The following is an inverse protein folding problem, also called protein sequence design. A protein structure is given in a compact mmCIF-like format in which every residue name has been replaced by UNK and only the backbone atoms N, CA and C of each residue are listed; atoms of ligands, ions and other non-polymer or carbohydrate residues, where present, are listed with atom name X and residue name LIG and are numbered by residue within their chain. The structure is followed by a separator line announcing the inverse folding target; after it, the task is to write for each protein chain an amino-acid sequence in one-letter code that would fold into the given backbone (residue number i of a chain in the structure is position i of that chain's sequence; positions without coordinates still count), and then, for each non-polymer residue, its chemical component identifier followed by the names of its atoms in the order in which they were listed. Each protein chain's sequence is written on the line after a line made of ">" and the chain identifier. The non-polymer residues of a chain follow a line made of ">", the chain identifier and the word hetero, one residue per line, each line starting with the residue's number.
data_IF_469381976527
#
_entry.id   IF_469381976527
#
_cell.length_a   1.000
_cell.length_b   1.000
_cell.length_c   1.000
_cell.angle_alpha   90.00
_cell.angle_beta   90.00
_cell.angle_gamma   90.00
#
_symmetry.space_group_name_H-M   'P 1'
#
loop_
_entity.id
_entity.type
_entity.pdbx_description
1 polymer ?
#
# COMPACT_ATOMS: atom_id res chain seq x y z
N UNK A 1 -18.19 62.92 76.55
CA UNK A 1 -17.45 61.60 76.06
C UNK A 1 -18.54 60.68 75.29
N UNK A 2 -17.92 60.49 74.28
CA UNK A 2 -18.71 58.83 73.67
C UNK A 2 -18.58 59.66 71.69
N UNK A 3 -17.37 59.28 71.38
CA UNK A 3 -17.32 58.89 69.85
C UNK A 3 -18.27 57.86 69.81
N UNK A 4 -19.03 57.48 68.40
CA UNK A 4 -19.23 56.18 67.31
C UNK A 4 -20.38 56.83 66.36
N UNK A 5 -20.15 56.41 65.18
CA UNK A 5 -18.94 56.31 64.26
C UNK A 5 -20.39 55.32 63.38
N UNK A 6 -19.93 56.15 62.04
CA UNK A 6 -20.22 55.90 60.63
C UNK A 6 -20.04 54.70 60.08
N UNK A 7 -21.15 53.73 58.82
CA UNK A 7 -20.89 53.22 58.20
C UNK A 7 -21.53 53.45 57.21
N UNK A 8 -21.32 54.08 55.50
CA UNK A 8 -21.78 53.82 54.66
C UNK A 8 -21.73 52.24 53.93
N UNK A 9 -22.41 51.76 52.71
CA UNK A 9 -22.29 50.80 52.60
C UNK A 9 -21.93 50.85 51.28
N UNK A 10 -21.24 50.48 50.18
CA UNK A 10 -20.66 50.47 48.45
C UNK A 10 -21.02 49.12 48.14
N UNK A 11 -22.00 48.70 47.60
CA UNK A 11 -22.12 47.63 47.03
C UNK A 11 -22.21 47.58 45.30
N UNK A 12 -20.95 48.03 44.67
CA UNK A 12 -20.58 47.84 43.65
C UNK A 12 -18.87 47.17 43.03
N UNK A 13 -18.57 47.06 43.87
CA UNK A 13 -17.03 46.20 43.52
C UNK A 13 -17.47 44.78 42.98
N UNK A 14 -18.17 44.03 43.74
CA UNK A 14 -18.26 42.59 42.96
C UNK A 14 -19.19 42.16 41.79
N UNK A 15 -19.77 43.06 41.08
CA UNK A 15 -20.34 42.54 39.85
C UNK A 15 -19.40 42.43 39.14
N UNK A 16 -18.39 43.71 38.52
CA UNK A 16 -17.44 43.84 37.81
C UNK A 16 -16.53 42.76 37.21
N UNK A 17 -16.29 41.69 39.38
CA UNK A 17 -15.38 40.90 39.21
C UNK A 17 -15.96 39.34 38.59
N UNK A 18 -17.14 39.57 38.54
CA UNK A 18 -18.04 38.60 37.78
C UNK A 18 -18.32 38.57 36.20
N UNK A 19 -18.21 39.44 36.19
CA UNK A 19 -18.38 39.49 34.48
C UNK A 19 -17.30 39.82 34.41
N UNK A 20 -15.84 39.79 34.70
CA UNK A 20 -14.62 39.88 34.21
C UNK A 20 -14.31 38.30 33.82
N UNK A 21 -14.59 37.40 35.26
CA UNK A 21 -14.34 35.94 34.84
C UNK A 21 -15.48 35.08 34.06
N UNK A 22 -16.59 36.02 34.04
CA UNK A 22 -17.66 35.33 32.87
C UNK A 22 -16.95 35.46 31.63
N UNK A 23 -16.66 36.55 30.93
CA UNK A 23 -15.77 36.88 30.16
C UNK A 23 -14.59 36.37 29.79
N UNK A 24 -13.60 35.99 30.79
CA UNK A 24 -12.54 35.14 30.66
C UNK A 24 -12.49 33.73 30.45
N UNK A 25 -13.96 32.90 30.98
CA UNK A 25 -14.55 31.62 31.39
C UNK A 25 -14.90 31.76 29.75
N UNK A 26 -16.10 32.42 29.12
CA UNK A 26 -16.17 32.26 27.94
C UNK A 26 -15.06 32.33 26.69
N UNK A 27 -14.36 33.09 26.68
CA UNK A 27 -13.10 33.30 25.89
C UNK A 27 -12.40 31.97 26.04
N UNK A 28 -11.87 31.59 27.22
CA UNK A 28 -11.21 30.35 26.95
C UNK A 28 -12.01 29.04 26.80
N UNK A 29 -13.50 28.65 26.66
CA UNK A 29 -14.22 27.93 26.24
C UNK A 29 -14.51 28.40 24.49
N UNK A 30 -14.15 29.46 24.32
CA UNK A 30 -13.95 29.56 22.63
C UNK A 30 -12.58 29.19 21.87
N UNK A 31 -11.88 29.83 22.51
CA UNK A 31 -10.60 29.15 22.24
C UNK A 31 -9.75 27.76 22.37
N UNK A 32 -10.60 26.72 23.24
CA UNK A 32 -10.71 25.52 23.89
C UNK A 32 -11.49 24.97 22.08
N UNK A 33 -12.32 25.42 21.95
CA UNK A 33 -13.50 24.87 21.18
C UNK A 33 -12.66 25.12 19.62
N UNK A 34 -11.90 26.33 19.44
CA UNK A 34 -11.15 26.61 18.33
C UNK A 34 -10.19 25.83 18.00
N UNK A 35 -9.39 25.44 18.96
CA UNK A 35 -8.28 24.73 19.12
C UNK A 35 -8.47 23.04 19.35
N UNK A 36 -9.95 22.51 19.54
CA UNK A 36 -10.32 21.44 19.38
C UNK A 36 -10.87 21.27 17.80
N UNK A 37 -11.25 22.43 17.07
CA UNK A 37 -11.94 22.48 15.54
C UNK A 37 -10.74 22.36 14.83
N UNK A 38 -9.35 23.19 14.91
CA UNK A 38 -8.64 22.67 14.77
C UNK A 38 -7.60 21.98 14.35
N UNK A 39 -7.57 21.18 15.51
CA UNK A 39 -6.88 20.13 16.00
C UNK A 39 -7.77 18.66 15.31
N UNK A 40 -8.18 18.95 14.22
CA UNK A 40 -8.28 17.87 13.30
C UNK A 40 -7.37 17.74 12.47
N UNK A 41 -6.86 16.34 13.24
CA UNK A 41 -5.35 15.80 12.27
C UNK A 41 -5.76 15.88 10.78
N UNK A 42 -5.28 16.53 10.00
CA UNK A 42 -5.16 15.91 8.40
C UNK A 42 -5.57 15.13 7.77
N UNK A 43 -6.32 14.10 8.16
CA UNK A 43 -6.56 13.08 7.38
C UNK A 43 -6.93 13.36 6.07
N UNK A 44 -6.42 13.37 5.31
CA UNK A 44 -6.18 13.33 3.87
C UNK A 44 -7.13 12.02 3.44
N UNK A 45 -8.42 11.80 3.89
CA UNK A 45 -9.43 11.18 4.25
C UNK A 45 -9.87 11.85 2.42
N UNK A 46 -9.57 11.71 1.47
CA UNK A 46 -10.52 11.88 0.20
C UNK A 46 -11.23 10.80 -0.19
N UNK A 47 -12.21 10.76 0.41
CA UNK A 47 -13.65 10.02 0.23
C UNK A 47 -13.69 10.03 -1.53
N UNK A 48 -13.90 8.69 -1.50
CA UNK A 48 -15.07 8.38 -2.59
C UNK A 48 -14.97 7.22 -3.30
N UNK A 49 -15.60 5.70 -2.84
CA UNK A 49 -15.03 5.01 -3.48
C UNK A 49 -15.94 4.94 -5.08
N UNK A 50 -15.82 6.15 -5.37
CA UNK A 50 -16.37 6.80 -6.87
C UNK A 50 -14.97 6.52 -7.64
N UNK A 51 -13.89 6.75 -7.12
CA UNK A 51 -12.91 7.06 -7.89
C UNK A 51 -12.46 5.69 -8.47
N UNK A 52 -11.98 4.36 -7.79
CA UNK A 52 -12.35 3.02 -8.17
C UNK A 52 -12.58 3.05 -9.59
N UNK A 53 -14.47 3.13 -9.23
CA UNK A 53 -14.44 3.08 -10.45
C UNK A 53 -14.23 3.85 -11.81
N UNK A 54 -13.41 4.07 -11.72
CA UNK A 54 -13.07 5.02 -13.24
C UNK A 54 -11.37 5.13 -13.31
N UNK A 55 -10.73 4.43 -12.56
CA UNK A 55 -9.02 3.50 -13.07
C UNK A 55 -9.90 2.76 -14.42
N UNK A 56 -9.27 3.15 -15.67
CA UNK A 56 -9.44 2.20 -16.77
C UNK A 56 -8.07 0.94 -16.15
N UNK A 57 -8.24 0.32 -15.19
CA UNK A 57 -6.87 -0.38 -14.86
C UNK A 57 -6.05 -0.92 -15.67
N UNK A 58 -6.92 -1.60 -16.90
CA UNK A 58 -5.81 -2.06 -18.36
C UNK A 58 -5.51 -0.85 -19.24
N UNK A 59 -5.61 0.90 -18.75
CA UNK A 59 -4.99 1.41 -19.70
C UNK A 59 -3.86 1.65 -19.85
N UNK A 60 -2.73 1.12 -19.11
CA UNK A 60 -1.68 0.95 -19.46
C UNK A 60 -1.08 0.35 -20.90
N UNK A 61 -1.74 -0.45 -21.44
CA UNK A 61 -1.71 -1.41 -22.68
C UNK A 61 -1.54 -0.48 -23.81
N UNK A 62 -2.05 0.96 -23.91
CA UNK A 62 -1.62 1.51 -25.09
C UNK A 62 -0.30 2.36 -25.06
N UNK A 63 -0.06 2.12 -24.03
CA UNK A 63 1.33 3.35 -23.34
C UNK A 63 2.52 2.22 -22.75
N UNK A 64 2.47 0.91 -22.44
CA UNK A 64 3.65 0.12 -22.33
C UNK A 64 3.13 -1.13 -22.46
N UNK A 65 4.25 -1.50 -23.26
CA UNK A 65 4.23 -3.22 -23.39
C UNK A 65 5.21 -3.84 -22.55
N UNK A 66 4.77 -4.93 -21.63
CA UNK A 66 5.67 -5.90 -21.26
C UNK A 66 6.72 -6.73 -21.79
N UNK A 67 7.42 -6.67 -21.76
CA UNK A 67 9.32 -7.47 -22.70
C UNK A 67 10.60 -7.35 -22.05
N UNK A 68 10.10 -8.10 -20.98
CA UNK A 68 11.05 -8.30 -19.58
C UNK A 68 12.51 -9.20 -20.18
N UNK A 69 13.38 -8.87 -19.77
CA UNK A 69 14.50 -9.86 -19.94
C UNK A 69 14.88 -10.29 -18.38
N UNK A 70 14.40 -11.93 -18.99
CA UNK A 70 15.16 -12.74 -17.86
C UNK A 70 16.33 -13.19 -17.50
N UNK A 71 16.89 -13.65 -16.68
CA UNK A 71 18.14 -14.01 -16.38
C UNK A 71 18.14 -14.64 -14.55
N UNK A 72 18.63 -15.97 -14.42
CA UNK A 72 19.14 -17.24 -13.66
C UNK A 72 20.40 -16.42 -13.03
N UNK A 73 20.77 -15.79 -11.81
CA UNK A 73 21.82 -15.49 -11.10
C UNK A 73 21.98 -16.04 -9.28
N UNK A 74 22.58 -15.97 -9.13
CA UNK A 74 23.03 -16.24 -7.71
C UNK A 74 21.93 -17.27 -6.87
N UNK A 75 21.42 -18.23 -8.21
CA UNK A 75 20.20 -19.08 -7.42
C UNK A 75 19.14 -18.43 -7.57
N UNK A 76 18.92 -17.62 -7.92
CA UNK A 76 17.29 -16.95 -8.31
C UNK A 76 17.30 -16.32 -9.09
N UNK A 77 15.94 -16.05 -9.89
CA UNK A 77 15.58 -15.49 -11.26
C UNK A 77 15.47 -13.89 -10.70
N UNK A 78 15.81 -12.99 -11.84
CA UNK A 78 16.00 -11.83 -12.41
C UNK A 78 15.31 -11.66 -13.08
N UNK A 79 14.24 -10.51 -13.02
CA UNK A 79 13.40 -10.20 -14.56
C UNK A 79 12.93 -8.92 -14.56
N UNK A 80 13.40 -8.36 -15.05
CA UNK A 80 13.44 -6.95 -15.16
C UNK A 80 12.95 -5.95 -16.57
N UNK A 81 12.95 -4.97 -16.59
CA UNK A 81 12.80 -3.83 -18.04
C UNK A 81 12.82 -2.35 -17.77
N UNK A 82 13.46 -2.17 -18.56
CA UNK A 82 13.72 -0.23 -18.89
C UNK A 82 13.17 0.50 -19.84
N UNK A 83 12.84 1.50 -19.31
CA UNK A 83 11.74 1.73 -19.87
C UNK A 83 12.84 3.05 -20.87
N UNK A 84 12.52 3.71 -21.81
CA UNK A 84 14.05 4.86 -22.71
C UNK A 84 13.53 6.18 -21.55
N UNK A 85 14.94 6.34 -21.43
CA UNK A 85 15.05 7.39 -20.66
C UNK A 85 14.59 7.52 -19.26
N UNK A 86 14.98 6.87 -18.69
CA UNK A 86 14.81 6.40 -16.79
C UNK A 86 14.92 7.49 -15.86
N UNK A 87 14.25 7.77 -15.20
CA UNK A 87 14.41 8.71 -13.87
C UNK A 87 14.66 8.28 -12.75
N UNK A 88 14.56 6.27 -12.28
CA UNK A 88 14.78 5.90 -11.52
C UNK A 88 15.02 4.53 -11.46
N UNK A 89 15.90 3.79 -10.13
CA UNK A 89 15.55 2.22 -10.15
C UNK A 89 14.48 1.75 -9.60
N UNK A 90 13.45 0.91 -9.31
CA UNK A 90 12.69 0.46 -8.49
C UNK A 90 13.10 -1.25 -8.55
N UNK A 91 13.17 -1.57 -7.10
CA UNK A 91 12.87 -2.84 -6.84
C UNK A 91 12.04 -3.39 -5.82
N UNK A 92 11.39 -4.45 -6.87
CA UNK A 92 10.20 -4.97 -5.85
C UNK A 92 10.45 -6.31 -5.69
N UNK A 93 10.22 -6.58 -4.51
CA UNK A 93 9.65 -7.52 -3.80
C UNK A 93 8.30 -8.31 -3.30
N UNK A 94 8.11 -9.35 -3.83
CA UNK A 94 6.72 -10.25 -3.76
C UNK A 94 6.59 -10.45 -2.52
N UNK A 95 5.46 -11.17 -1.71
CA UNK A 95 4.62 -11.47 -0.79
C UNK A 95 5.30 -13.23 -0.65
N UNK A 96 4.77 -13.94 0.62
CA UNK A 96 4.64 -15.14 0.37
C UNK A 96 4.18 -15.89 -0.40
N UNK A 97 4.40 -17.23 -1.06
CA UNK A 97 3.90 -17.63 -2.05
C UNK A 97 4.13 -16.76 -3.38
N UNK A 98 4.26 -15.63 -3.59
CA UNK A 98 4.69 -14.96 -4.69
C UNK A 98 6.68 -15.28 -5.45
N UNK A 99 6.86 -14.82 -6.92
CA UNK A 99 8.14 -15.02 -7.47
C UNK A 99 7.99 -13.73 -8.55
N UNK A 100 9.33 -13.42 -8.79
CA UNK A 100 9.64 -12.60 -9.55
C UNK A 100 8.36 -12.81 -11.04
N UNK A 101 8.26 -13.67 -11.56
CA UNK A 101 7.32 -14.07 -12.64
C UNK A 101 5.65 -13.76 -12.38
N UNK A 102 5.62 -13.28 -11.38
CA UNK A 102 4.43 -12.83 -10.85
C UNK A 102 4.21 -11.45 -10.96
N UNK A 103 5.13 -10.53 -11.34
CA UNK A 103 5.29 -9.46 -11.93
C UNK A 103 4.96 -8.78 -13.26
N UNK A 104 5.25 -10.07 -14.40
CA UNK A 104 5.09 -9.44 -15.72
C UNK A 104 4.38 -10.96 -16.20
N UNK A 105 4.20 -10.71 -17.60
CA UNK A 105 3.11 -10.88 -18.09
C UNK A 105 4.00 -12.17 -19.13
N UNK A 106 2.82 -13.15 -19.07
CA UNK A 106 3.43 -14.00 -20.17
C UNK A 106 3.52 -13.58 -21.65
N UNK A 107 4.90 -13.60 -21.97
CA UNK A 107 5.03 -13.19 -23.52
C UNK A 107 6.27 -14.66 -24.36
N UNK A 108 6.94 -14.19 -25.20
CA UNK A 108 7.87 -15.06 -26.04
C UNK A 108 9.03 -14.87 -25.09
N UNK A 109 9.15 -13.65 -24.55
CA UNK A 109 10.67 -13.59 -23.72
C UNK A 109 10.49 -14.17 -22.28
N UNK A 110 9.41 -14.03 -22.15
CA UNK A 110 9.03 -14.63 -20.61
C UNK A 110 7.29 -15.44 -20.51
N UNK A 111 7.87 -16.69 -21.07
CA UNK A 111 6.71 -17.70 -21.94
C UNK A 111 6.75 -18.35 -20.16
N UNK A 112 7.26 -18.87 -18.92
CA UNK A 112 6.70 -18.69 -17.92
C UNK A 112 5.81 -17.95 -16.81
N UNK A 113 5.73 -16.20 -17.33
CA UNK A 113 5.33 -15.34 -16.57
C UNK A 113 3.99 -15.37 -16.45
N UNK A 114 3.46 -15.03 -15.36
CA UNK A 114 2.29 -15.38 -14.68
C UNK A 114 1.38 -13.86 -15.26
N UNK A 115 1.77 -12.89 -14.21
CA UNK A 115 1.44 -11.95 -14.63
C UNK A 115 -0.22 -11.73 -13.43
N UNK A 116 0.41 -11.70 -12.20
CA UNK A 116 -0.96 -11.48 -10.84
C UNK A 116 -1.36 -10.10 -11.26
N UNK A 117 -2.60 -9.63 -10.94
CA UNK A 117 -3.14 -8.93 -11.24
C UNK A 117 -2.55 -7.69 -10.41
N UNK A 118 -2.17 -7.41 -9.20
CA UNK A 118 -1.97 -6.30 -8.60
C UNK A 118 -0.38 -6.27 -8.50
N UNK A 119 0.61 -6.72 -8.86
CA UNK A 119 1.83 -7.31 -9.32
C UNK A 119 2.13 -6.68 -10.87
N UNK A 120 1.51 -6.66 -11.50
CA UNK A 120 1.65 -6.31 -12.77
C UNK A 120 1.31 -4.92 -13.31
N UNK A 121 0.56 -4.88 -12.43
CA UNK A 121 -0.39 -3.17 -12.60
C UNK A 121 1.09 -2.39 -11.81
N UNK A 122 1.48 -3.21 -11.10
CA UNK A 122 2.55 -1.93 -10.23
C UNK A 122 3.84 -2.09 -11.38
N UNK A 123 4.10 -2.75 -11.95
CA UNK A 123 5.09 -2.75 -13.25
C UNK A 123 4.67 -2.16 -14.13
N UNK A 124 3.47 -1.95 -14.90
CA UNK A 124 2.77 -1.30 -15.57
C UNK A 124 2.75 0.43 -15.04
N UNK A 125 2.53 0.42 -14.14
CA UNK A 125 2.48 2.07 -13.66
C UNK A 125 3.95 2.49 -13.08
N UNK A 126 4.45 1.80 -13.03
CA UNK A 126 6.51 2.03 -12.92
C UNK A 126 7.03 2.21 -14.07
N UNK A 127 6.90 1.39 -15.18
CA UNK A 127 7.09 1.64 -16.29
C UNK A 127 6.46 2.75 -17.24
N UNK A 128 4.99 3.36 -16.86
CA UNK A 128 4.75 4.02 -17.58
C UNK A 128 5.14 5.26 -16.93
N UNK A 129 5.81 5.40 -16.11
CA UNK A 129 6.44 6.58 -14.98
C UNK A 129 7.71 6.86 -15.48
N UNK A 130 8.49 5.92 -16.25
CA UNK A 130 10.13 5.98 -16.34
C UNK A 130 10.88 5.18 -15.40
N UNK A 131 10.30 4.31 -14.36
CA UNK A 131 11.09 3.89 -13.75
C UNK A 131 11.57 2.46 -14.69
N UNK A 132 12.90 2.52 -14.04
CA UNK A 132 13.44 1.11 -14.63
C UNK A 132 13.28 -0.01 -13.76
N UNK A 133 12.40 -1.24 -14.16
CA UNK A 133 12.06 -1.91 -12.56
C UNK A 133 13.09 -3.36 -12.78
N UNK A 134 13.08 -3.95 -11.85
CA UNK A 134 13.85 -4.99 -11.52
C UNK A 134 13.29 -5.70 -10.18
N UNK A 135 12.69 -6.80 -10.57
CA UNK A 135 12.37 -8.05 -9.29
C UNK A 135 13.33 -9.53 -9.41
N UNK A 136 13.08 -9.94 -8.20
CA UNK A 136 14.04 -11.11 -7.50
C UNK A 136 13.24 -11.96 -6.78
N UNK A 137 13.22 -13.22 -6.74
CA UNK A 137 12.55 -14.44 -6.74
C UNK A 137 13.41 -14.52 -5.58
N UNK A 138 12.47 -14.81 -4.22
CA UNK A 138 12.86 -15.08 -3.20
C UNK A 138 13.44 -16.89 -3.03
N UNK A 139 14.61 -16.84 -2.06
CA UNK A 139 14.94 -18.29 -2.39
C UNK A 139 13.52 -19.53 -2.09
N UNK A 140 12.97 -18.95 -0.86
CA UNK A 140 12.30 -19.80 -0.68
C UNK A 140 10.52 -19.56 -0.86
N UNK A 141 9.88 -19.92 -0.01
CA UNK A 141 8.07 -19.63 -0.25
C UNK A 141 8.20 -18.00 0.31
N UNK A 142 8.74 -17.49 1.22
CA UNK A 142 9.23 -15.77 1.94
C UNK A 142 10.21 -15.76 1.70
N UNK A 143 10.64 -14.10 1.57
CA UNK A 143 11.39 -13.57 2.08
C UNK A 143 12.78 -14.29 3.18
N UNK A 144 13.78 -14.23 3.45
CA UNK A 144 14.73 -14.77 4.56
C UNK A 144 15.60 -13.52 4.69
N UNK A 145 16.29 -13.59 5.93
CA UNK A 145 17.59 -12.59 6.28
C UNK A 145 19.02 -13.18 5.92
N UNK A 146 19.69 -12.10 6.01
CA UNK A 146 21.18 -12.76 6.62
C UNK A 146 21.79 -13.05 4.96
N UNK A 147 21.60 -14.43 4.66
CA UNK A 147 22.78 -14.64 3.17
C UNK A 147 21.65 -13.92 1.81
N UNK A 148 20.17 -14.14 2.29
CA UNK A 148 19.48 -13.37 1.07
C UNK A 148 19.32 -12.15 1.06
N UNK A 149 19.63 -11.31 2.16
CA UNK A 149 19.89 -9.90 1.72
C UNK A 149 21.40 -9.72 1.47
N UNK A 150 22.34 -10.41 1.17
CA UNK A 150 23.59 -10.18 0.75
C UNK A 150 23.05 -10.29 -0.95
N UNK A 151 22.69 -11.46 -1.10
CA UNK A 151 22.22 -11.71 -2.67
C UNK A 151 21.92 -11.04 -3.33
N UNK A 152 20.41 -10.31 -2.59
CA UNK A 152 19.94 -9.27 -3.46
C UNK A 152 20.81 -7.81 -3.28
N UNK A 153 21.74 -7.96 -2.50
CA UNK A 153 22.25 -6.20 -2.43
C UNK A 153 23.40 -6.22 -3.64
N UNK A 154 24.05 -7.64 -4.12
CA UNK A 154 25.20 -8.26 -5.32
C UNK A 154 24.68 -7.82 -6.43
N UNK A 155 22.81 -8.39 -6.94
CA UNK A 155 22.14 -8.42 -7.49
C UNK A 155 21.62 -7.04 -7.83
N UNK A 156 21.50 -6.36 -7.19
CA UNK A 156 21.07 -4.66 -7.65
C UNK A 156 22.11 -3.86 -7.99
N UNK A 157 23.49 -4.19 -6.88
CA UNK A 157 24.51 -3.29 -7.43
C UNK A 157 24.78 -3.80 -8.99
N UNK A 158 25.23 -5.09 -9.27
CA UNK A 158 25.42 -5.69 -10.88
C UNK A 158 24.23 -5.22 -11.18
N UNK A 159 23.40 -4.89 -11.36
CA UNK A 159 22.58 -5.09 -12.49
C UNK A 159 22.45 -3.90 -12.81
N UNK A 160 22.33 -2.36 -11.64
CA UNK A 160 22.81 -1.38 -11.79
C UNK A 160 24.01 -0.83 -12.71
N UNK A 161 24.64 -1.22 -12.19
CA UNK A 161 26.07 -1.00 -12.91
C UNK A 161 26.09 -1.80 -14.32
N UNK A 162 25.53 -2.71 -14.63
CA UNK A 162 25.71 -3.41 -16.08
C UNK A 162 24.67 -2.72 -16.87
N UNK A 163 23.85 -2.06 -16.47
CA UNK A 163 22.56 -1.74 -16.79
C UNK A 163 23.17 0.60 -17.15
N UNK A 164 23.76 0.63 -16.41
CA UNK A 164 24.43 2.07 -16.37
C UNK A 164 23.63 2.90 -15.83
N UNK A 165 22.65 2.56 -14.75
CA UNK A 165 22.09 3.07 -13.87
C UNK A 165 22.58 3.84 -12.57
N UNK A 166 23.49 4.01 -12.28
CA UNK A 166 24.34 4.30 -11.18
C UNK A 166 24.47 5.42 -10.61
N UNK A 167 23.78 6.29 -11.68
CA UNK A 167 23.26 8.05 -11.16
C UNK A 167 21.86 7.96 -10.77
N UNK A 168 21.34 7.25 -11.16
CA UNK A 168 19.85 7.21 -10.86
C UNK A 168 19.73 6.99 -9.19
N UNK A 169 18.37 7.49 -8.87
CA UNK A 169 17.85 6.88 -7.27
C UNK A 169 17.24 5.76 -7.56
N UNK A 170 18.00 5.30 -6.70
CA UNK A 170 16.93 3.81 -6.66
C UNK A 170 16.42 3.51 -5.33
N UNK A 171 14.95 2.78 -5.40
CA UNK A 171 13.75 2.53 -4.75
C UNK A 171 13.81 1.30 -4.18
N UNK A 172 12.82 0.98 -3.23
CA UNK A 172 12.22 -0.32 -3.04
C UNK A 172 10.76 -0.50 -3.04
N UNK A 173 10.22 -1.47 -2.95
CA UNK A 173 9.03 -1.63 -2.61
C UNK A 173 8.64 -3.16 -2.07
N UNK A 174 8.24 -3.42 -1.10
CA UNK A 174 8.36 -4.84 -0.69
C UNK A 174 6.60 -5.29 -0.09
N UNK A 175 6.03 -6.61 -0.66
CA UNK A 175 4.76 -6.69 0.25
C UNK A 175 4.80 -8.01 1.12
N UNK A 176 4.03 -7.79 2.25
CA UNK A 176 4.00 -8.75 3.17
C UNK A 176 5.74 -9.42 3.62
N UNK A 177 6.07 -10.41 3.57
CA UNK A 177 8.06 -10.79 3.52
C UNK A 177 8.42 -10.48 2.99
N UNK A 178 8.55 -9.62 1.51
CA UNK A 178 8.80 -8.85 0.61
C UNK A 178 9.15 -7.29 1.37
N UNK A 179 7.79 -7.05 2.20
CA UNK A 179 7.57 -5.76 3.00
C UNK A 179 9.07 -6.01 4.08
N UNK A 180 9.13 -7.26 4.95
CA UNK A 180 9.92 -7.24 6.07
C UNK A 180 11.19 -7.27 5.38
N UNK A 181 11.20 -7.96 4.36
CA UNK A 181 12.96 -7.85 3.50
C UNK A 181 13.27 -6.31 2.89
N UNK A 182 12.51 -5.99 1.91
CA UNK A 182 12.79 -4.27 2.24
C UNK A 182 13.34 -3.85 3.08
N UNK A 183 12.36 -3.11 4.09
CA UNK A 183 12.75 -2.81 5.84
C UNK A 183 14.15 -2.81 5.95
N UNK A 184 14.36 -4.25 5.83
CA UNK A 184 16.23 -4.73 6.41
C UNK A 184 16.99 -4.40 5.14
N UNK A 185 16.83 -4.65 4.29
CA UNK A 185 17.28 -4.36 2.79
C UNK A 185 17.99 -3.30 3.08
N UNK A 186 16.96 -2.02 3.16
CA UNK A 186 17.09 -0.83 3.33
C UNK A 186 18.66 -0.15 4.48
N UNK A 187 18.99 -1.10 5.16
CA UNK A 187 20.18 -0.89 5.89
C UNK A 187 21.47 -1.32 5.63
N UNK A 188 21.54 -2.16 4.21
CA UNK A 188 22.55 -2.61 3.32
C UNK A 188 22.38 -1.81 2.03
N UNK A 189 21.56 -1.17 1.33
CA UNK A 189 21.55 -0.98 0.62
C UNK A 189 21.11 0.66 0.41
N UNK A 190 21.90 1.62 -0.36
CA UNK A 190 20.81 2.97 -0.05
C UNK A 190 19.87 3.47 -1.05
N UNK A 191 18.61 3.18 -0.60
CA UNK A 191 17.36 3.54 -1.35
C UNK A 191 17.10 4.98 -0.60
N UNK A 192 16.50 5.77 -1.66
CA UNK A 192 16.24 7.22 -2.33
C UNK A 192 14.97 7.30 -0.92
N UNK A 193 13.61 6.33 -1.40
CA UNK A 193 12.95 5.90 -0.37
C UNK A 193 12.17 4.46 -0.44
N UNK A 194 11.71 3.81 0.74
CA UNK A 194 11.02 2.39 0.41
C UNK A 194 9.48 2.66 0.49
N UNK A 195 8.83 1.75 0.05
CA UNK A 195 7.46 1.21 0.29
C UNK A 195 6.93 0.34 0.64
N UNK A 196 6.30 0.10 2.06
CA UNK A 196 6.06 -1.01 2.97
C UNK A 196 5.10 -1.57 2.96
N UNK A 197 4.32 -2.85 2.07
CA UNK A 197 2.64 -3.01 1.32
C UNK A 197 2.65 -4.09 2.75
N UNK A 198 1.35 -4.19 3.43
CA UNK A 198 0.67 -4.90 4.33
C UNK A 198 1.68 -5.58 5.44
N UNK A 199 2.53 -4.99 5.60
CA UNK A 199 3.45 -5.16 6.33
C UNK A 199 4.18 -3.76 7.82
N UNK A 200 4.76 -4.28 8.49
CA UNK A 200 5.35 -3.37 9.46
C UNK A 200 6.38 -3.31 9.70
N UNK A 201 7.19 -3.88 8.81
CA UNK A 201 8.39 -3.91 8.39
C UNK A 201 9.30 -4.86 9.85
N UNK A 202 10.75 -4.70 9.75
CA UNK A 202 11.22 -5.44 10.97
C UNK A 202 12.53 -4.47 11.90
N UNK A 203 11.83 -2.99 12.24
CA UNK A 203 12.58 -2.42 12.74
C UNK A 203 12.88 -2.26 14.32
N UNK A 204 12.42 -3.54 15.27
CA UNK A 204 12.90 -4.26 15.85
C UNK A 204 14.55 -4.69 16.00
N UNK A 205 14.12 -4.97 14.79
CA UNK A 205 15.71 -6.08 14.41
C UNK A 205 16.89 -5.22 14.13
N UNK A 206 16.79 -4.19 14.37
CA UNK A 206 17.87 -3.12 13.83
C UNK A 206 17.94 -1.64 14.72
N UNK A 207 19.09 -1.19 14.90
CA UNK A 207 19.23 0.32 15.25
C UNK A 207 18.73 1.25 13.78
N UNK A 208 17.58 1.54 13.67
CA UNK A 208 17.10 2.86 12.78
C UNK A 208 18.12 4.33 13.20
N UNK A 209 18.65 4.03 11.92
CA UNK A 209 19.73 5.40 11.80
C UNK A 209 18.62 6.26 11.19
N UNK A 210 18.78 8.04 11.47
CA UNK A 210 18.50 9.06 11.09
C UNK A 210 18.68 8.98 9.18
N UNK A 211 19.57 8.38 9.18
CA UNK A 211 19.92 8.07 7.64
C UNK A 211 18.79 7.38 6.94
N UNK A 212 18.12 6.35 7.16
CA UNK A 212 17.42 5.22 7.07
C UNK A 212 16.13 6.09 6.07
N UNK A 213 15.75 5.28 5.29
CA UNK A 213 15.37 6.02 4.06
C UNK A 213 13.97 6.03 4.28
N UNK A 214 13.32 8.01 3.72
CA UNK A 214 11.94 7.45 4.19
C UNK A 214 10.79 6.49 3.71
N UNK A 215 10.24 6.66 4.93
CA UNK A 215 9.23 5.20 4.77
C UNK A 215 7.59 5.33 4.40
N UNK A 216 6.99 4.85 3.10
CA UNK A 216 5.23 5.38 2.97
C UNK A 216 4.91 3.70 3.53
N UNK A 217 4.04 3.62 4.67
CA UNK A 217 3.57 2.06 4.95
C UNK A 217 1.86 2.30 4.08
N UNK A 218 1.42 0.66 3.28
CA UNK A 218 0.19 0.82 2.76
C UNK A 218 -0.06 -0.81 3.58
N UNK A 219 -1.42 -0.32 4.04
CA UNK A 219 -1.70 -1.56 4.68
C UNK A 219 -3.37 -1.43 4.61
N UNK A 220 -3.95 -2.34 5.03
CA UNK A 220 -5.61 -2.95 4.65
C UNK A 220 -5.83 -2.38 6.47
N UNK A 221 -7.19 -1.89 6.87
CA UNK A 221 -7.11 -1.26 8.21
C UNK A 221 -7.92 -2.97 8.48
N UNK A 222 -8.60 -3.62 8.51
CA UNK A 222 -9.35 -5.25 9.09
C UNK A 222 -8.04 -5.92 9.29
N UNK A 223 -7.21 -5.72 8.61
CA UNK A 223 -5.85 -6.20 9.17
C UNK A 223 -5.46 -5.56 11.02
N UNK A 224 -6.00 -5.70 11.69
CA UNK A 224 -6.01 -4.77 12.83
C UNK A 224 -4.65 -5.14 13.71
N UNK A 225 -4.05 -6.24 13.46
CA UNK A 225 -2.72 -6.72 14.26
C UNK A 225 -1.84 -5.80 13.40
N UNK A 226 -1.30 -6.00 12.37
CA UNK A 226 -0.53 -5.47 11.33
C UNK A 226 -0.89 -3.57 11.52
N UNK A 227 -1.88 -3.13 11.50
CA UNK A 227 -2.20 -1.71 11.67
C UNK A 227 -2.07 -1.21 13.15
N UNK A 228 -2.11 -2.10 14.19
CA UNK A 228 -1.40 -1.75 15.62
C UNK A 228 0.11 -1.60 15.64
N UNK A 229 0.78 -2.52 14.59
CA UNK A 229 2.49 -2.28 14.52
C UNK A 229 2.90 -1.67 13.70
N UNK A 230 1.93 -1.45 12.80
CA UNK A 230 2.78 0.10 11.83
C UNK A 230 2.36 1.52 12.65
N UNK A 231 1.80 1.42 13.12
CA UNK A 231 1.33 2.67 14.28
C UNK A 231 2.32 3.14 15.15
N UNK A 232 3.20 1.84 15.84
CA UNK A 232 4.10 1.85 16.53
C UNK A 232 5.62 2.21 16.02
N UNK A 233 5.58 1.60 14.69
CA UNK A 233 6.97 1.69 14.44
C UNK A 233 7.26 3.29 13.37
N UNK A 234 5.91 3.81 12.99
CA UNK A 234 5.67 5.31 12.50
C UNK A 234 6.09 5.79 13.82
N UNK A 235 5.53 6.01 14.77
CA UNK A 235 6.28 6.80 16.19
C UNK A 235 7.79 6.29 15.46
N UNK A 236 8.14 5.21 16.17
CA UNK A 236 10.03 5.34 15.84
C UNK A 236 10.47 5.69 14.85
N UNK A 237 9.79 5.41 13.70
CA UNK A 237 10.58 6.46 12.53
C UNK A 237 10.65 7.17 12.77
N UNK A 238 9.53 8.48 13.02
CA UNK A 238 9.39 9.70 13.15
C UNK A 238 10.23 10.19 14.33
N UNK A 239 10.85 9.50 15.42
CA UNK A 239 11.35 10.03 16.34
C UNK A 239 12.94 10.03 16.04
N UNK A 240 12.90 8.98 15.25
CA UNK A 240 14.17 8.68 14.36
C UNK A 240 14.68 10.26 13.00
N UNK A 241 13.56 10.86 13.39
CA UNK A 241 13.83 12.02 12.23
C UNK A 241 13.60 11.74 10.76
N UNK A 242 13.16 10.57 10.53
CA UNK A 242 12.61 9.92 8.73
C UNK A 242 11.77 9.88 8.76
N UNK A 243 11.05 10.59 7.47
CA UNK A 243 9.62 10.94 7.41
C UNK A 243 9.10 9.75 6.60
N UNK A 244 7.61 9.58 7.12
CA UNK A 244 6.90 8.40 6.87
C UNK A 244 5.25 8.86 7.17
N UNK A 245 5.07 8.74 5.91
CA UNK A 245 3.68 8.73 5.75
C UNK A 245 3.05 7.10 6.02
N UNK A 246 1.43 6.86 5.70
CA UNK A 246 0.51 5.92 5.26
C UNK A 246 -0.65 6.04 4.27
N UNK A 247 -1.15 5.15 3.54
CA UNK A 247 -1.96 4.54 3.40
C UNK A 247 -2.70 3.77 3.89
N UNK A 248 -4.23 3.64 3.94
CA UNK A 248 -5.14 2.81 4.32
C UNK A 248 -5.91 2.49 2.59
N UNK A 249 -5.89 0.97 2.54
CA UNK A 249 -6.87 0.67 1.61
C UNK A 249 -8.02 -0.22 1.67
N UNK A 250 -8.74 0.81 1.52
CA UNK A 250 -10.43 0.06 1.82
C UNK A 250 -10.87 -0.61 0.97
N UNK A 251 -11.83 -1.29 2.07
CA UNK A 251 -12.86 -2.30 1.05
C UNK A 251 -13.47 -1.39 0.31
N UNK A 252 -13.93 -2.25 -0.78
CA UNK A 252 -14.66 -1.61 -2.54
C UNK A 252 -15.65 -2.64 -2.64
N UNK A 253 -16.54 -2.16 -3.02
CA UNK A 253 -17.33 -3.51 -3.85
C UNK A 253 -17.26 -3.46 -4.84
N UNK A 254 -17.64 -5.32 -5.40
CA UNK A 254 -17.11 -5.94 -5.87
C UNK A 254 -18.12 -5.42 -7.16
N UNK A 255 -18.10 -5.82 -9.02
CA UNK A 255 -19.06 -5.01 -9.93
C UNK A 255 -19.01 -6.18 -10.77
N UNK A 256 -19.85 -6.21 -12.00
CA UNK A 256 -20.07 -7.01 -12.56
C UNK A 256 -18.59 -7.74 -13.52
N UNK A 257 -18.22 -6.04 -13.93
CA UNK A 257 -17.22 -6.29 -14.57
C UNK A 257 -15.94 -6.47 -13.83
N UNK A 258 -15.57 -6.14 -12.73
CA UNK A 258 -14.34 -5.70 -11.90
C UNK A 258 -13.39 -6.59 -12.15
N UNK A 259 -13.96 -7.88 -11.94
CA UNK A 259 -12.71 -9.02 -12.02
C UNK A 259 -11.82 -9.09 -13.62
N UNK A 260 -13.04 -8.73 -14.84
CA UNK A 260 -12.19 -8.97 -16.29
C UNK A 260 -11.46 -7.91 -16.31
N UNK A 261 -11.71 -6.50 -15.58
CA UNK A 261 -11.02 -5.03 -15.98
C UNK A 261 -9.97 -5.37 -15.26
N UNK A 262 -9.51 -6.26 -14.72
CA UNK A 262 -8.06 -6.37 -13.54
C UNK A 262 -7.67 -7.55 -13.66
N UNK A 263 -8.15 -8.67 -13.96
CA UNK A 263 -7.28 -9.74 -14.17
C UNK A 263 -7.72 -10.09 -16.18
N UNK A 264 -5.90 -10.45 -16.49
CA UNK A 264 -5.74 -10.27 -17.52
C UNK A 264 -6.48 -11.90 -17.91
N UNK A 265 -7.44 -12.23 -19.40
CA UNK A 265 -7.44 -13.18 -20.02
C UNK A 265 -9.04 -13.95 -19.45
N UNK A 266 -9.47 -12.55 -18.05
CA UNK A 266 -11.04 -13.06 -17.71
C UNK A 266 -12.18 -12.62 -18.71
N UNK A 267 -12.95 -13.07 -19.07
CA UNK A 267 -14.09 -12.38 -20.10
C UNK A 267 -15.14 -12.22 -19.17
N UNK A 268 -15.70 -10.91 -19.86
CA UNK A 268 -16.23 -10.20 -18.88
C UNK A 268 -18.01 -10.45 -18.57
N UNK A 269 -17.74 -11.57 -19.56
CA UNK A 269 -19.42 -12.86 -19.42
C UNK A 269 -19.42 -13.70 -18.34
N UNK A 270 -18.13 -13.92 -17.99
CA UNK A 270 -17.50 -15.12 -16.78
C UNK A 270 -17.31 -13.96 -15.70
N UNK A 271 -16.83 -13.44 -15.65
CA UNK A 271 -16.51 -12.12 -14.25
C UNK A 271 -18.38 -11.77 -14.52
N UNK A 272 -19.16 -11.38 -15.05
CA UNK A 272 -20.59 -11.11 -14.60
C UNK A 272 -21.05 -11.94 -13.92
N UNK A 273 -20.97 -13.79 -14.28
CA UNK A 273 -21.37 -14.81 -13.87
C UNK A 273 -20.96 -15.00 -12.49
N UNK A 274 -19.40 -14.94 -12.36
CA UNK A 274 -19.27 -14.77 -10.72
C UNK A 274 -19.55 -14.17 -9.80
N UNK A 275 -20.00 -12.85 -10.49
CA UNK A 275 -20.55 -11.87 -9.26
C UNK A 275 -21.95 -12.28 -9.55
N UNK A 276 -22.89 -12.61 -10.07
CA UNK A 276 -24.75 -13.11 -9.93
C UNK A 276 -24.12 -14.54 -8.83
N UNK A 277 -22.89 -15.54 -9.11
CA UNK A 277 -22.98 -16.56 -8.38
C UNK A 277 -22.33 -16.25 -6.73
N UNK A 278 -21.80 -15.07 -6.36
CA UNK A 278 -21.58 -14.26 -5.12
C UNK A 278 -22.25 -13.85 -4.48
N UNK A 279 -23.53 -12.85 -5.29
CA UNK A 279 -24.76 -12.54 -5.04
C UNK A 279 -25.64 -13.57 -4.45
N UNK A 280 -25.60 -14.29 -5.10
CA UNK A 280 -26.63 -15.11 -4.91
C UNK A 280 -26.44 -16.26 -3.44
N UNK A 281 -25.22 -16.47 -3.48
CA UNK A 281 -24.70 -17.27 -2.63
C UNK A 281 -24.31 -16.31 -1.22
N UNK A 282 -24.61 -15.41 -1.55
CA UNK A 282 -24.05 -14.42 -0.32
C UNK A 282 -23.09 -14.25 0.34
N UNK A 283 -22.03 -14.34 -0.62
CA UNK A 283 -20.24 -14.03 -0.38
C UNK A 283 -20.64 -12.50 -0.26
N UNK A 284 -21.16 -11.53 -1.19
CA UNK A 284 -21.18 -10.21 -1.23
C UNK A 284 -22.49 -9.85 -0.61
N UNK A 285 -22.66 -8.73 -0.08
CA UNK A 285 -23.85 -7.87 0.09
C UNK A 285 -24.76 -7.36 -0.92
N UNK A 286 -25.81 -6.61 -0.69
CA UNK A 286 -26.58 -5.57 -1.51
C UNK A 286 -25.58 -4.35 -2.20
N UNK A 287 -24.73 -3.93 -1.83
CA UNK A 287 -24.35 -3.17 -2.19
C UNK A 287 -22.27 -3.68 -3.16
N UNK A 288 -22.40 -4.57 -2.86
CA UNK A 288 -21.14 -5.73 -3.35
C UNK A 288 -19.87 -5.74 -2.67
N UNK A 289 -20.24 -5.42 -1.43
CA UNK A 289 -19.38 -5.83 -0.48
C UNK A 289 -18.87 -7.03 0.16
N UNK A 290 -17.66 -7.66 -0.13
CA UNK A 290 -17.09 -8.86 0.30
C UNK A 290 -17.91 -9.23 1.90
N UNK A 291 -18.43 -9.90 1.96
CA UNK A 291 -18.73 -10.35 3.69
C UNK A 291 -17.41 -10.82 5.04
N UNK A 292 -17.17 -11.96 3.50
CA UNK A 292 -15.33 -12.41 4.56
C UNK A 292 -14.50 -11.93 3.46
N UNK A 293 -13.53 -12.51 4.09
CA UNK A 293 -11.69 -12.41 3.56
C UNK A 293 -12.24 -13.22 2.34
N UNK A 294 -11.82 -13.48 0.84
CA UNK A 294 -11.72 -13.99 -0.38
C UNK A 294 -10.78 -15.17 0.12
N UNK A 295 -10.23 -15.35 0.58
CA UNK A 295 -9.29 -17.08 0.90
C UNK A 295 -10.52 -17.62 1.74
N UNK A 296 -11.07 -17.44 2.38
CA UNK A 296 -11.82 -17.76 3.08
C UNK A 296 -13.26 -18.15 2.93
N UNK A 297 -13.67 -17.42 2.07
CA UNK A 297 -14.86 -17.54 1.21
C UNK A 297 -15.07 -18.73 0.32
N UNK A 298 -15.71 -19.98 0.66
CA UNK A 298 -16.10 -20.68 -0.16
C UNK A 298 -17.07 -20.71 -1.74
N UNK A 299 -15.82 -19.50 -2.50
CA UNK A 299 -16.66 -19.29 -3.87
C UNK A 299 -16.21 -20.61 -4.38
N UNK A 300 -14.73 -21.26 -4.70
CA UNK A 300 -14.48 -22.37 -4.97
C UNK A 300 -15.33 -23.54 -5.44
N UNK A 301 -16.21 -23.70 -3.71
CA UNK A 301 -17.16 -24.53 -3.72
C UNK A 301 -17.82 -24.64 -4.84
N UNK A 302 -19.00 -23.20 -4.70
CA UNK A 302 -20.04 -22.65 -5.19
C UNK A 302 -19.55 -22.66 -6.89
N UNK A 303 -18.23 -22.67 -7.25
CA UNK A 303 -18.21 -22.67 -8.57
C UNK A 303 -18.29 -23.99 -9.09
N UNK A 304 -17.78 -25.15 -8.53
CA UNK A 304 -17.71 -26.21 -8.55
C UNK A 304 -19.36 -26.66 -8.72
N UNK A 305 -19.91 -26.49 -8.02
CA UNK A 305 -21.78 -26.70 -8.16
C UNK A 305 -22.32 -25.99 -9.27
N UNK A 306 -21.59 -24.99 -9.90
CA UNK A 306 -22.46 -23.84 -10.89
C UNK A 306 -21.63 -24.83 -11.89
N UNK A 307 -22.39 -25.44 -12.81
CA UNK A 307 -21.89 -26.12 -14.16
C UNK A 307 -22.26 -24.89 -15.17
N UNK A 308 -22.47 -23.93 -15.06
CA UNK A 308 -23.01 -22.75 -15.83
C UNK A 308 -21.58 -21.78 -16.06
N UNK A 309 -21.05 -21.67 -15.17
CA UNK A 309 -19.63 -20.69 -15.08
C UNK A 309 -18.63 -21.90 -15.34
N UNK A 310 -17.91 -21.37 -16.49
CA UNK A 310 -16.32 -22.23 -16.89
C UNK A 310 -15.62 -20.87 -16.97
N UNK A 311 -14.46 -21.04 -15.34
CA UNK A 311 -13.61 -20.61 -15.01
C UNK A 311 -12.08 -21.16 -15.42
N UNK A 312 -10.98 -21.10 -16.48
CA UNK A 312 -10.30 -21.88 -16.61
C UNK A 312 -9.28 -21.98 -14.84
N UNK A 313 -8.67 -22.88 -14.38
CA UNK A 313 -7.62 -23.09 -13.64
C UNK A 313 -6.97 -22.12 -13.08
N UNK A 314 -6.48 -21.88 -13.91
CA UNK A 314 -5.29 -20.90 -13.56
C UNK A 314 -5.84 -19.77 -13.29
N UNK A 315 -7.03 -19.00 -13.45
CA UNK A 315 -7.56 -18.25 -13.22
C UNK A 315 -8.13 -17.95 -11.64
N UNK A 316 -7.86 -18.91 -10.99
CA UNK A 316 -8.19 -19.20 -9.79
C UNK A 316 -7.76 -18.31 -8.96
N UNK A 317 -6.60 -18.24 -9.00
CA UNK A 317 -5.41 -18.09 -7.87
C UNK A 317 -5.93 -16.10 -7.61
N UNK A 318 -5.90 -15.52 -9.42
CA UNK A 318 -6.09 -13.84 -9.43
C UNK A 318 -7.19 -13.72 -9.02
N UNK A 319 -8.96 -14.57 -9.01
CA UNK A 319 -9.98 -14.23 -8.69
C UNK A 319 -9.58 -13.84 -7.09
N UNK A 320 -9.18 -15.29 -6.18
CA UNK A 320 -9.20 -15.00 -5.04
C UNK A 320 -8.27 -13.95 -4.33
N UNK A 321 -6.90 -13.75 -5.03
CA UNK A 321 -6.32 -12.34 -4.76
C UNK A 321 -7.58 -11.29 -4.80
N UNK A 322 -8.20 -10.61 -5.79
CA UNK A 322 -8.78 -9.87 -6.02
C UNK A 322 -10.47 -9.60 -4.90
N UNK A 323 -10.84 -11.04 -4.75
CA UNK A 323 -11.53 -10.94 -3.58
C UNK A 323 -11.24 -10.77 -2.58
N UNK A 324 -9.78 -11.34 -1.93
CA UNK A 324 -9.56 -10.72 -0.51
C UNK A 324 -8.54 -9.01 -0.84
N UNK A 325 -8.14 -8.45 -1.80
CA UNK A 325 -7.95 -7.30 -2.09
C UNK A 325 -9.32 -6.40 -1.68
N UNK A 326 -10.82 -6.31 -2.04
CA UNK A 326 -11.47 -5.96 -2.27
C UNK A 326 -12.41 -6.36 -0.81
N UNK A 327 -12.22 -7.41 -0.07
CA UNK A 327 -12.02 -7.70 1.39
C UNK A 327 -11.54 -6.53 2.41
N UNK A 328 -10.11 -5.60 1.58
CA UNK A 328 -9.14 -5.30 2.31
C UNK A 328 -8.93 -5.70 3.65
N UNK A 329 -8.38 -7.29 3.63
CA UNK A 329 -7.50 -7.70 4.55
C UNK A 329 -5.97 -8.02 3.75
N UNK A 330 -4.88 -7.80 4.47
CA UNK A 330 -3.39 -8.33 3.85
C UNK A 330 -2.88 -8.58 2.58
N UNK A 331 -3.78 -7.93 1.24
CA UNK A 331 -3.49 -8.39 0.28
C UNK A 331 -2.49 -7.43 -0.30
N UNK A 332 -1.52 -7.48 -1.29
CA UNK A 332 -0.91 -6.74 -2.28
C UNK A 332 -1.58 -5.89 -3.01
N UNK A 333 -1.64 -4.66 -3.41
CA UNK A 333 -2.47 -3.81 -3.97
C UNK A 333 -1.88 -2.23 -5.06
N UNK A 334 -2.24 -2.12 -6.42
CA UNK A 334 -1.90 -1.39 -7.34
C UNK A 334 -3.09 -0.22 -7.14
N UNK A 335 -4.30 0.01 -5.75
CA UNK A 335 -4.96 0.37 -6.09
C UNK A 335 -4.70 2.36 -5.48
N UNK A 336 -3.43 2.37 -4.75
CA UNK A 336 -2.77 3.47 -4.67
C UNK A 336 -1.25 4.01 -5.22
N UNK A 337 -1.15 3.06 -6.43
CA UNK A 337 -0.39 3.08 -7.57
C UNK A 337 0.18 4.97 -7.44
N UNK A 338 -1.04 5.54 -7.91
CA UNK A 338 -0.68 7.34 -7.97
C UNK A 338 0.33 7.80 -6.78
N UNK A 339 -0.29 7.11 -5.43
CA UNK A 339 0.34 8.12 -4.25
C UNK A 339 1.67 7.41 -4.26
N UNK A 340 1.85 5.73 -4.01
CA UNK A 340 3.23 5.10 -4.11
C UNK A 340 4.14 6.01 -5.20
N UNK A 341 3.46 5.89 -6.07
CA UNK A 341 5.19 6.15 -6.89
C UNK A 341 5.44 7.92 -7.07
N UNK A 342 4.00 8.77 -7.03
CA UNK A 342 4.51 10.39 -5.79
C UNK A 342 5.20 10.75 -4.31
N UNK A 343 5.27 9.62 -3.60
CA UNK A 343 6.09 9.34 -2.74
C UNK A 343 7.34 9.05 -3.14
N UNK A 344 7.28 8.12 -4.26
CA UNK A 344 8.95 7.80 -4.29
C UNK A 344 9.26 9.23 -5.23
N UNK A 345 8.87 9.80 -6.38
CA UNK A 345 9.38 10.83 -7.08
C UNK A 345 9.55 12.24 -5.97
N UNK A 346 8.72 12.56 -4.80
CA UNK A 346 9.20 13.33 -4.01
C UNK A 346 10.24 13.08 -2.96
N UNK A 347 10.80 12.13 -3.39
CA UNK A 347 11.90 11.82 -2.38
C UNK A 347 13.64 11.41 -3.13
N UNK A 348 13.63 11.67 -4.19
CA UNK A 348 14.41 11.26 -5.93
C UNK A 348 15.69 12.45 -5.77
N UNK A 349 15.43 13.42 -5.24
CA UNK A 349 15.98 14.66 -4.49
C UNK A 349 17.67 14.35 -4.41
#
# INVERSE_FOLDING_TARGET
>A
MWKRGNRSKSWTGSQNHLLLVMVISVSLLLLVFLLYNNAKPSKLSLGDGVGLQRQKWNSFDSLVQMHPTTEFRNGTDVIWQIPDSPKAVLFLAHGCDGKAVNFWDRSDECPHCIGLPEERLIVLHALARKFAVVTVSSAGRCWSFGEEIRIVKDILRWWVEKQRLEKLPLVAMGASSGGYFVSVLATEVKFSSVVIMIAEGKFDLMDVKESYPPTLFVHMPKDVYRQQKIDEFKELLRNKGVDVAEIECMEFPLSLHLLANRIPGLDQSVSAKLFELFRRKGFIDENGYMRKDGRRTRWKEALREDKTILLDEHLAHPVQEELNLAFAFHEMTSLHNDQMFKWFESHMS
#
